data_IF_035046439200
#
_entry.id   IF_035046439200
#
_cell.length_a   1.000
_cell.length_b   1.000
_cell.length_c   1.000
_cell.angle_alpha   90.00
_cell.angle_beta   90.00
_cell.angle_gamma   90.00
#
_symmetry.space_group_name_H-M   'P 1'
#
loop_
_entity.id
_entity.type
_entity.pdbx_description
1 polymer ?
#
# COMPACT_ATOMS: atom_id res chain seq x y z
N UNK A 1 1.10 -7.88 5.54
CA UNK A 1 0.36 -8.82 4.42
C UNK A 1 0.69 -8.21 3.42
N UNK A 2 1.08 -8.79 2.45
CA UNK A 2 0.97 -8.69 0.82
C UNK A 2 -0.07 -9.03 0.48
N UNK A 3 -0.43 -8.30 -0.83
CA UNK A 3 -1.75 -8.67 -1.54
C UNK A 3 -1.74 -9.97 -2.00
N UNK A 4 -0.22 -11.01 -2.02
CA UNK A 4 -0.30 -12.07 -2.77
C UNK A 4 -1.30 -13.16 -1.84
N UNK A 5 -0.98 -13.11 -0.48
CA UNK A 5 -0.94 -13.73 1.00
C UNK A 5 -2.36 -13.54 1.02
N UNK A 6 -3.54 -12.75 0.54
CA UNK A 6 -5.13 -12.52 0.32
C UNK A 6 -5.60 -13.46 -0.49
N UNK A 7 -4.91 -14.12 -1.67
CA UNK A 7 -5.42 -14.71 -2.23
C UNK A 7 -5.12 -16.28 -2.36
N UNK A 8 -4.45 -16.75 -1.47
CA UNK A 8 -4.00 -18.33 -1.13
C UNK A 8 -3.15 -18.52 -0.16
N UNK A 9 -3.33 -19.41 0.77
CA UNK A 9 -3.20 -19.41 2.10
C UNK A 9 -1.70 -20.32 2.39
N UNK A 10 -1.76 -20.98 0.97
CA UNK A 10 0.10 -21.96 0.36
C UNK A 10 0.98 -20.95 -0.13
N UNK A 11 1.06 -19.67 -0.22
CA UNK A 11 1.72 -18.64 -1.37
C UNK A 11 3.16 -18.55 -0.04
N UNK A 12 4.20 -19.57 -0.87
CA UNK A 12 5.82 -18.86 0.00
C UNK A 12 5.46 -17.49 -0.18
N UNK A 13 5.72 -17.08 0.90
CA UNK A 13 6.15 -15.26 0.98
C UNK A 13 7.45 -15.52 0.48
N UNK A 14 7.60 -13.88 -0.57
CA UNK A 14 8.86 -13.39 -1.34
C UNK A 14 9.32 -12.47 -0.89
N UNK A 15 10.38 -11.99 -1.11
CA UNK A 15 11.07 -10.67 -0.98
C UNK A 15 10.41 -9.75 -1.69
N UNK A 16 9.13 -9.60 -2.57
CA UNK A 16 8.38 -8.32 -3.28
C UNK A 16 7.64 -8.42 -2.52
N UNK A 17 6.96 -9.61 -1.46
CA UNK A 17 6.07 -9.48 -0.58
C UNK A 17 6.76 -8.39 1.20
N UNK A 18 7.83 -9.25 1.12
CA UNK A 18 8.27 -8.13 2.15
C UNK A 18 8.34 -7.00 2.07
N UNK A 19 8.83 -6.45 0.79
CA UNK A 19 8.93 -5.18 0.00
C UNK A 19 7.63 -4.88 0.40
N UNK A 20 6.69 -5.15 -0.55
CA UNK A 20 4.93 -4.54 0.02
C UNK A 20 4.67 -4.60 1.51
N UNK A 21 5.22 -5.07 2.20
CA UNK A 21 4.68 -5.25 3.73
C UNK A 21 5.17 -3.80 4.55
N UNK A 22 6.57 -3.84 3.62
CA UNK A 22 7.54 -2.92 4.34
C UNK A 22 6.74 -1.20 3.81
N UNK A 23 6.50 -1.15 2.53
CA UNK A 23 5.28 -0.35 2.02
C UNK A 23 4.50 0.05 2.72
N UNK A 24 3.59 -0.87 3.35
CA UNK A 24 2.60 -0.59 4.09
C UNK A 24 2.77 -0.18 5.40
N UNK A 25 3.61 -0.41 6.15
CA UNK A 25 4.22 -0.21 7.50
C UNK A 25 4.47 1.31 7.39
N UNK A 26 5.45 2.03 6.60
CA UNK A 26 5.42 3.09 6.42
C UNK A 26 4.59 4.20 6.22
N UNK A 27 3.96 3.76 4.80
CA UNK A 27 2.16 4.29 4.76
C UNK A 27 1.19 4.40 6.02
N UNK A 28 1.17 3.45 6.43
CA UNK A 28 0.57 3.48 8.10
C UNK A 28 1.30 4.59 9.40
N UNK A 29 2.44 4.50 9.21
CA UNK A 29 3.31 5.86 9.88
C UNK A 29 3.31 6.80 9.99
N UNK A 30 3.44 6.89 8.39
CA UNK A 30 2.83 8.26 7.99
C UNK A 30 1.56 9.03 7.82
N UNK A 31 0.58 8.32 7.72
CA UNK A 31 -0.55 8.44 8.26
C UNK A 31 -1.17 9.09 9.46
N UNK A 32 -0.29 8.18 10.56
CA UNK A 32 -0.64 7.77 11.82
C UNK A 32 0.15 9.17 12.97
N UNK A 33 1.24 9.41 12.26
CA UNK A 33 2.04 9.87 12.92
C UNK A 33 2.61 11.37 12.35
N UNK A 34 2.51 11.68 10.70
CA UNK A 34 3.35 12.79 10.48
C UNK A 34 2.20 13.68 9.91
N UNK A 35 2.33 14.92 9.84
CA UNK A 35 1.40 16.31 9.28
C UNK A 35 1.11 15.77 8.30
N UNK A 36 0.22 16.44 7.47
CA UNK A 36 -0.98 16.05 5.83
C UNK A 36 -2.21 17.12 6.49
N UNK A 37 -2.54 17.20 5.52
CA UNK A 37 -4.08 17.65 4.67
C UNK A 37 -5.35 16.71 5.43
N UNK A 38 -5.41 15.27 5.51
CA UNK A 38 -6.23 14.97 6.04
C UNK A 38 -7.19 15.06 7.41
N UNK A 39 -8.40 14.97 7.94
CA UNK A 39 -8.78 14.76 9.03
C UNK A 39 -8.64 13.49 9.45
N UNK A 40 -8.83 13.45 11.25
CA UNK A 40 -8.52 12.62 11.64
C UNK A 40 -9.90 11.19 11.92
N UNK A 41 -11.47 11.74 11.57
CA UNK A 41 -11.60 10.86 11.04
C UNK A 41 -11.33 10.03 9.50
N UNK A 42 -11.51 11.05 8.73
CA UNK A 42 -10.94 10.35 7.15
C UNK A 42 -9.76 9.69 7.42
N UNK A 43 -8.35 9.86 8.27
CA UNK A 43 -7.15 8.93 8.93
C UNK A 43 -7.95 7.67 9.07
N UNK A 44 -9.24 8.35 10.39
CA UNK A 44 -9.09 6.87 10.96
C UNK A 44 -9.88 5.87 10.14
N UNK A 45 -10.89 6.43 8.92
CA UNK A 45 -11.78 5.71 8.08
C UNK A 45 -10.54 4.73 7.19
N UNK A 46 -9.30 5.40 6.92
CA UNK A 46 -8.64 4.88 5.77
C UNK A 46 -7.53 3.75 6.78
N UNK A 47 -7.36 4.00 7.52
CA UNK A 47 -6.90 3.23 8.38
C UNK A 47 -7.13 1.66 8.51
N UNK A 48 -9.01 2.05 9.03
CA UNK A 48 -9.40 0.86 8.98
C UNK A 48 -9.42 0.02 7.99
N UNK A 49 -10.19 0.72 6.73
CA UNK A 49 -10.03 0.25 5.12
C UNK A 49 -9.20 -1.12 4.77
N UNK A 50 -7.83 0.11 5.26
CA UNK A 50 -6.24 -0.49 4.49
C UNK A 50 -5.95 -1.59 5.64
N UNK A 51 -6.06 -1.67 6.60
CA UNK A 51 -5.23 -2.52 8.10
C UNK A 51 -5.90 -3.11 8.74
N UNK A 52 -7.24 -2.98 8.67
CA UNK A 52 -8.06 -3.99 9.79
C UNK A 52 -9.54 -4.06 9.03
N UNK A 53 -9.92 -3.62 8.10
CA UNK A 53 -11.34 -4.32 7.22
C UNK A 53 -10.77 -5.57 6.49
N UNK A 54 -11.88 -6.69 7.04
CA UNK A 54 -12.09 -7.86 6.35
C UNK A 54 -13.54 -8.02 6.26
N UNK A 55 -13.91 -9.25 5.58
CA UNK A 55 -15.19 -9.40 4.83
C UNK A 55 -15.38 -10.68 5.19
N UNK A 56 -16.30 -12.07 5.47
CA UNK A 56 -16.42 -12.91 5.17
C UNK A 56 -17.75 -13.42 4.23
N UNK A 57 -16.96 -13.78 2.69
CA UNK A 57 -17.73 -13.80 1.61
C UNK A 57 -17.50 -16.18 1.68
N UNK A 58 -19.08 -16.59 1.99
CA UNK A 58 -19.01 -18.09 1.64
C UNK A 58 -18.22 -18.64 2.73
N UNK A 59 -18.10 -17.87 4.33
CA UNK A 59 -17.24 -18.59 5.15
C UNK A 59 -16.28 -18.60 5.37
N UNK A 60 -15.26 -17.81 4.03
CA UNK A 60 -13.95 -17.34 4.19
C UNK A 60 -13.60 -15.91 4.28
N UNK A 61 -12.45 -15.72 5.15
CA UNK A 61 -12.45 -14.16 5.55
C UNK A 61 -11.49 -13.84 4.16
N UNK A 62 -12.18 -12.78 3.74
CA UNK A 62 -11.12 -11.68 2.60
C UNK A 62 -10.98 -10.77 3.04
N UNK A 63 -10.28 -10.16 2.13
CA UNK A 63 -9.36 -8.40 2.73
C UNK A 63 -8.83 -8.13 1.91
N UNK A 64 -8.52 -7.18 2.36
CA UNK A 64 -7.56 -5.89 0.89
C UNK A 64 -7.96 -5.45 -0.38
N UNK A 65 -9.36 -5.50 -0.46
CA UNK A 65 -9.68 -4.76 -1.52
C UNK A 65 -9.28 -3.01 -1.46
N UNK A 66 -9.26 -2.34 -0.26
CA UNK A 66 -8.50 -1.02 -0.23
C UNK A 66 -7.25 -1.18 -0.14
N UNK A 67 -6.14 -2.14 -0.65
CA UNK A 67 -5.18 -2.73 -0.53
C UNK A 67 -4.63 -2.33 -2.37
N UNK A 68 -5.72 -3.26 -2.80
CA UNK A 68 -5.86 -3.64 -4.13
C UNK A 68 -6.34 -2.04 -4.49
N UNK A 69 -7.52 -1.50 -4.36
CA UNK A 69 -7.51 -0.22 -4.71
C UNK A 69 -6.88 1.05 -4.33
N UNK A 70 -5.65 0.82 -3.49
CA UNK A 70 -4.40 1.55 -3.40
C UNK A 70 -3.76 1.17 -4.54
N UNK A 71 -3.40 0.22 -4.95
CA UNK A 71 -2.68 -0.28 -5.99
C UNK A 71 -3.17 0.11 -7.56
N UNK A 72 -3.97 -0.47 -7.63
CA UNK A 72 -4.95 -0.09 -8.89
C UNK A 72 -5.37 1.35 -9.10
N UNK A 73 -5.71 3.04 -8.62
CA UNK A 73 -6.35 3.91 -8.58
C UNK A 73 -5.65 5.42 -7.47
N UNK A 74 -4.48 4.76 -6.56
CA UNK A 74 -4.38 5.81 -5.75
C UNK A 74 -4.73 6.06 -4.81
N UNK A 75 -6.63 5.53 -4.81
CA UNK A 75 -7.15 6.18 -3.76
C UNK A 75 -7.09 6.29 -2.21
N UNK A 76 -6.35 5.68 -1.84
CA UNK A 76 -5.98 5.86 -0.33
C UNK A 76 -4.45 6.69 -0.06
N UNK A 77 -4.07 7.34 -1.12
CA UNK A 77 -2.79 8.41 -0.86
C UNK A 77 -2.83 9.57 -1.39
N UNK A 78 -3.88 9.33 -2.55
CA UNK A 78 -3.83 10.53 -4.14
C UNK A 78 -4.32 11.65 -3.35
N UNK A 79 -5.07 11.97 -2.49
CA UNK A 79 -6.09 12.97 -1.53
C UNK A 79 -5.47 13.37 -0.53
N UNK A 80 -4.45 12.77 -0.33
CA UNK A 80 -3.25 13.39 1.07
C UNK A 80 -2.69 14.30 0.47
N UNK A 81 -2.49 15.24 1.21
CA UNK A 81 -1.27 16.49 0.85
C UNK A 81 -0.47 16.22 2.36
N UNK A 82 0.77 15.82 2.42
CA UNK A 82 1.73 15.63 3.20
C UNK A 82 2.51 16.80 3.13
N UNK A 83 2.90 17.33 4.63
CA UNK A 83 3.29 18.62 5.13
C UNK A 83 5.03 18.56 4.31
N UNK A 84 5.33 17.04 5.14
CA UNK A 84 7.00 17.08 4.27
C UNK A 84 6.17 15.96 2.93
N UNK A 85 7.23 17.35 1.87
CA UNK A 85 7.32 16.44 0.78
C UNK A 85 8.25 15.42 0.13
N UNK A 86 9.17 15.18 1.08
CA UNK A 86 9.81 14.05 1.12
C UNK A 86 9.30 12.57 1.05
N UNK A 87 7.96 12.67 1.65
CA UNK A 87 6.80 11.63 2.36
C UNK A 87 6.02 11.15 1.20
N UNK A 88 6.10 12.41 0.62
CA UNK A 88 4.93 12.40 -0.54
C UNK A 88 5.44 11.76 -1.72
N UNK A 89 6.83 12.49 -1.86
CA UNK A 89 7.76 11.82 -2.75
C UNK A 89 8.12 10.43 -2.48
N UNK A 90 8.34 9.81 -1.56
CA UNK A 90 8.86 8.67 -1.21
C UNK A 90 7.66 7.34 -1.51
N UNK A 91 6.01 8.02 -1.03
CA UNK A 91 4.87 7.06 -1.10
C UNK A 91 4.61 7.07 -2.78
N UNK A 92 4.83 8.04 -3.25
CA UNK A 92 4.13 7.90 -4.84
C UNK A 92 5.53 7.22 -5.79
N UNK A 93 6.40 7.42 -5.24
CA UNK A 93 7.60 6.62 -6.02
C UNK A 93 7.63 5.13 -5.61
N UNK A 94 7.12 4.76 -4.52
CA UNK A 94 6.83 3.25 -4.21
C UNK A 94 6.10 2.58 -4.82
N UNK A 95 4.98 3.26 -4.99
CA UNK A 95 3.79 3.19 -6.00
C UNK A 95 3.72 3.10 -7.15
N UNK A 96 4.58 3.64 -7.52
CA UNK A 96 4.85 3.83 -8.96
C UNK A 96 5.61 2.27 -9.07
N UNK A 97 6.79 2.00 -8.47
CA UNK A 97 7.20 0.81 -8.50
C UNK A 97 6.73 -0.51 -8.73
N UNK A 98 5.66 -0.28 -7.50
CA UNK A 98 5.16 -1.41 -6.97
C UNK A 98 3.90 -1.78 -8.56
N UNK A 99 3.13 -0.45 -8.88
CA UNK A 99 1.95 -0.65 -9.90
C UNK A 99 1.97 0.70 -10.65
N UNK A 100 2.45 1.06 -11.61
CA UNK A 100 2.56 1.62 -12.49
C UNK A 100 1.29 2.40 -13.17
N UNK A 101 0.58 3.91 -12.50
CA UNK A 101 -0.33 4.07 -13.25
C UNK A 101 -0.66 3.62 -14.56
N UNK A 102 -1.68 3.16 -15.14
CA UNK A 102 -2.25 2.99 -16.05
C UNK A 102 -1.85 0.84 -16.69
N UNK A 103 -1.42 0.57 -15.79
CA UNK A 103 -1.14 -0.78 -15.53
C UNK A 103 -2.41 -1.60 -15.50
N UNK A 104 -2.84 -2.69 -16.20
CA UNK A 104 -4.27 -3.21 -16.48
C UNK A 104 -4.71 -3.75 -15.49
N UNK A 105 -3.16 -4.56 -14.66
CA UNK A 105 -3.80 -5.18 -13.30
C UNK A 105 -2.25 -5.27 -12.44
N UNK A 106 -2.97 -4.74 -11.03
CA UNK A 106 -2.03 -4.37 -10.21
C UNK A 106 -1.78 -5.47 -9.69
N UNK A 107 -2.28 -6.89 -9.52
CA UNK A 107 -1.43 -8.15 -8.68
C UNK A 107 0.09 -8.62 -9.85
N UNK A 108 -0.06 -7.85 -10.81
CA UNK A 108 1.22 -8.49 -11.46
C UNK A 108 2.46 -7.48 -11.22
N UNK A 109 3.25 -7.97 -10.46
CA UNK A 109 4.98 -7.25 -10.59
C UNK A 109 5.45 -6.74 -11.34
N UNK A 110 5.81 -5.34 -11.52
CA UNK A 110 6.69 -5.14 -13.05
C UNK A 110 8.02 -4.89 -12.56
N UNK A 111 9.12 -5.42 -13.56
CA UNK A 111 10.40 -5.23 -13.16
C UNK A 111 10.90 -4.78 -12.70
N UNK A 112 10.46 -3.35 -11.97
CA UNK A 112 10.92 -2.03 -11.56
C UNK A 112 10.38 -2.79 -9.84
N UNK A 113 9.92 -3.63 -9.78
CA UNK A 113 9.33 -3.89 -8.51
C UNK A 113 10.27 -5.71 -8.41
N UNK A 114 9.93 -6.27 -9.24
CA UNK A 114 10.51 -7.41 -9.24
C UNK A 114 12.38 -7.48 -8.89
N UNK A 115 13.01 -6.72 -9.02
CA UNK A 115 14.72 -6.50 -8.93
C UNK A 115 15.00 -5.50 -7.72
N UNK A 116 14.63 -5.43 -6.52
CA UNK A 116 15.00 -5.06 -5.52
C UNK A 116 16.11 -3.74 -5.41
N UNK A 117 17.07 -4.20 -5.90
CA UNK A 117 17.91 -2.85 -6.37
C UNK A 117 17.59 -1.80 -6.50
N UNK A 118 16.54 -1.68 -7.80
CA UNK A 118 15.34 -0.51 -7.90
C UNK A 118 14.93 0.36 -6.64
N UNK A 119 14.54 -0.38 -5.61
CA UNK A 119 13.86 0.28 -4.51
C UNK A 119 15.30 0.53 -3.46
N UNK A 120 16.35 -0.14 -3.50
CA UNK A 120 17.23 -0.06 -2.46
C UNK A 120 18.22 1.27 -2.71
N UNK A 121 18.53 1.17 -4.18
CA UNK A 121 19.25 2.54 -4.71
C UNK A 121 18.18 3.80 -4.63
N UNK A 122 16.86 3.88 -4.66
CA UNK A 122 15.96 4.61 -4.61
C UNK A 122 15.85 5.21 -2.98
N UNK A 123 15.58 4.10 -1.68
CA UNK A 123 15.64 4.28 -0.55
C UNK A 123 16.49 4.82 -0.13
N UNK A 124 18.01 4.56 -0.28
CA UNK A 124 19.36 4.78 0.29
C UNK A 124 19.44 6.40 -0.22
N UNK A 125 19.59 6.55 -1.61
CA UNK A 125 18.94 7.89 -2.20
C UNK A 125 18.35 8.90 -1.03
N UNK A 126 17.09 8.13 -0.93
CA UNK A 126 15.94 9.17 -0.05
C UNK A 126 16.33 9.34 1.06
N UNK A 127 16.98 8.38 1.75
CA UNK A 127 17.65 8.76 2.92
C UNK A 127 18.44 9.52 3.65
N UNK A 128 19.26 9.89 2.34
CA UNK A 128 20.33 10.63 2.41
C UNK A 128 20.02 11.72 1.86
N UNK A 129 19.10 12.25 1.12
CA UNK A 129 18.52 13.47 0.63
C UNK A 129 17.94 14.11 2.20
N UNK A 130 16.67 13.25 2.68
CA UNK A 130 16.14 13.77 3.74
C UNK A 130 16.62 14.79 4.38
N UNK A 131 16.18 16.14 4.61
CA UNK A 131 16.22 16.63 5.40
C UNK A 131 15.65 16.54 6.73
N UNK A 132 16.11 16.08 7.93
CA UNK A 132 15.64 15.89 8.93
C UNK A 132 15.11 17.33 9.59
N UNK A 133 13.88 17.32 9.39
CA UNK A 133 13.16 18.45 10.52
C UNK A 133 13.20 17.54 11.66
N UNK A 134 13.38 18.46 12.79
CA UNK A 134 13.37 17.53 14.38
C UNK A 134 11.74 17.80 14.78
N UNK A 135 11.21 16.60 14.82
CA UNK A 135 10.09 16.17 15.78
C UNK A 135 8.74 16.44 15.11
N UNK A 136 8.82 16.14 13.73
CA UNK A 136 7.40 16.67 13.09
C UNK A 136 6.37 15.66 13.45
N UNK A 137 6.29 14.20 14.74
CA UNK A 137 5.63 13.96 14.77
C UNK A 137 4.28 14.61 15.44
N UNK A 138 2.98 14.04 14.60
CA UNK A 138 1.80 14.56 15.15
C UNK A 138 1.26 13.61 15.83
N UNK A 139 0.65 13.89 17.22
CA UNK A 139 -0.49 12.69 18.15
C UNK A 139 -1.80 13.29 17.81
N UNK A 140 -2.39 12.02 17.37
CA UNK A 140 -3.81 12.01 16.71
C UNK A 140 -4.60 11.16 17.95
N UNK A 141 -5.94 11.24 18.54
CA UNK A 141 -6.32 10.91 19.09
C UNK A 141 -7.60 9.92 18.10
N UNK A 142 -6.59 9.01 16.98
CA UNK A 142 -7.88 8.19 16.66
C UNK A 142 -8.18 6.90 17.60
N UNK A 143 -9.54 7.58 17.71
CA UNK A 143 -10.00 6.04 18.27
C UNK A 143 -10.00 5.07 18.03
N UNK A 144 -8.98 4.40 19.27
CA UNK A 144 -8.76 3.01 18.98
C UNK A 144 -10.38 2.50 18.87
N UNK A 145 -11.08 2.04 17.61
CA UNK A 145 -11.81 1.27 17.45
C UNK A 145 -11.52 0.31 17.78
N UNK A 146 -11.59 -0.02 18.95
CA UNK A 146 -11.64 -1.60 19.87
C UNK A 146 -12.88 -1.71 19.37
N UNK A 147 -12.82 -3.08 18.58
CA UNK A 147 -13.53 -3.92 17.90
C UNK A 147 -14.35 -4.23 19.54
N UNK A 148 -15.39 -3.69 19.20
CA UNK A 148 -16.01 -4.11 20.75
C UNK A 148 -16.55 -5.65 20.63
N UNK A 149 -15.43 -6.69 21.08
CA UNK A 149 -15.81 -7.89 21.69
C UNK A 149 -16.71 -7.55 22.86
N UNK A 150 -18.29 -6.97 22.37
CA UNK A 150 -19.22 -7.33 22.95
C UNK A 150 -19.11 -8.60 23.37
N UNK A 151 -18.13 -9.66 23.54
CA UNK A 151 -18.75 -10.75 24.40
C UNK A 151 -19.89 -10.22 25.20
N UNK A 152 -20.95 -10.63 24.56
CA UNK A 152 -22.07 -10.74 25.69
C UNK A 152 -22.00 -12.01 25.60
N UNK A 153 -21.23 -11.98 27.09
CA UNK A 153 -21.22 -13.67 28.19
C UNK A 153 -22.96 -13.62 28.84
N UNK A 154 -23.50 -14.07 27.73
CA UNK A 154 -24.76 -14.80 28.56
C UNK A 154 -25.03 -15.68 29.73
N UNK A 155 -24.70 -14.56 30.39
CA UNK A 155 -25.63 -15.06 31.34
C UNK A 155 -27.26 -15.60 31.94
N UNK A 156 -26.83 -16.49 31.56
CA UNK A 156 -28.06 -17.05 31.45
C UNK A 156 -28.94 -17.00 32.69
N UNK A 157 -29.81 -15.90 33.01
CA UNK A 157 -30.51 -15.83 33.69
C UNK A 157 -31.95 -16.29 33.61
N UNK A 158 -32.29 -17.34 34.02
CA UNK A 158 -33.88 -17.94 34.01
C UNK A 158 -35.30 -17.00 34.53
N UNK A 159 -36.08 -17.30 33.21
CA UNK A 159 -37.67 -17.06 33.51
C UNK A 159 -37.93 -16.56 34.49
N UNK A 160 -38.54 -15.36 34.31
CA UNK A 160 -39.93 -15.29 34.35
C UNK A 160 -40.76 -14.53 33.67
N UNK A 161 -42.11 -15.38 33.57
CA UNK A 161 -42.96 -15.23 32.31
C UNK A 161 -44.00 -14.55 32.66
N UNK A 162 -44.33 -13.43 31.92
CA UNK A 162 -45.87 -12.98 32.14
C UNK A 162 -46.86 -12.08 30.74
N UNK A 163 -47.69 -12.81 30.34
CA UNK A 163 -48.60 -13.33 29.42
C UNK A 163 -49.73 -11.64 29.11
N UNK A 164 -49.76 -10.89 28.32
CA UNK A 164 -50.79 -10.01 28.05
C UNK A 164 -50.83 -9.91 26.47
N UNK A 165 -51.30 -10.43 25.12
CA UNK A 165 -52.48 -10.57 25.07
C UNK A 165 -52.80 -8.84 24.42
N UNK A 166 -53.03 -9.02 23.17
CA UNK A 166 -54.24 -8.17 22.30
C UNK A 166 -54.10 -7.94 20.75
N UNK A 167 -55.40 -7.93 20.34
CA UNK A 167 -55.80 -8.27 19.10
C UNK A 167 -55.87 -7.53 17.95
N UNK A 168 -56.01 -7.83 16.78
CA UNK A 168 -56.03 -7.34 15.21
C UNK A 168 -57.00 -5.95 15.05
N UNK A 169 -57.17 -5.16 14.03
CA UNK A 169 -56.77 -6.02 12.32
C UNK A 169 -56.39 -5.09 11.59
N UNK A 170 -56.01 -5.48 10.68
CA UNK A 170 -55.97 -5.51 9.09
C UNK A 170 -56.47 -4.03 8.57
N UNK A 171 -56.13 -3.72 7.22
CA UNK A 171 -56.48 -2.92 6.40
C UNK A 171 -55.48 -2.71 5.22
N UNK A 172 -55.59 -2.77 3.38
CA UNK A 172 -54.91 -3.03 2.91
C UNK A 172 -54.67 -1.07 1.96
N UNK A 173 -53.41 -0.75 1.87
CA UNK A 173 -53.33 0.38 0.35
C UNK A 173 -52.23 -0.04 -1.03
N UNK A 174 -53.06 -0.65 -1.29
CA UNK A 174 -52.82 -0.76 -2.89
C UNK A 174 -51.87 0.40 -3.35
N UNK A 175 -50.54 0.33 -3.87
CA UNK A 175 -50.48 1.47 -4.61
C UNK A 175 -48.97 1.09 -5.88
N UNK A 176 -48.96 1.86 -6.54
CA UNK A 176 -48.68 1.20 -8.24
C UNK A 176 -47.25 0.72 -8.89
N UNK A 177 -46.96 0.13 -9.53
CA UNK A 177 -45.90 -0.55 -10.13
C UNK A 177 -44.59 0.60 -10.23
N UNK A 178 -43.65 0.50 -9.72
CA UNK A 178 -42.66 1.15 -10.10
C UNK A 178 -41.24 0.00 -10.21
N UNK A 179 -41.02 0.02 -12.03
CA UNK A 179 -40.15 -0.88 -12.11
C UNK A 179 -38.89 -0.58 -11.38
N UNK A 180 -38.83 -1.65 -10.94
CA UNK A 180 -37.68 -2.14 -10.66
C UNK A 180 -36.75 -2.62 -11.56
N UNK A 181 -36.17 -2.35 -12.32
CA UNK A 181 -35.25 -3.27 -13.14
C UNK A 181 -33.93 -4.27 -12.59
N UNK A 182 -34.89 -5.35 -12.08
CA UNK A 182 -33.59 -6.49 -11.82
C UNK A 182 -32.38 -6.19 -13.05
N UNK A 183 -31.17 -5.64 -12.53
CA UNK A 183 -30.03 -6.20 -13.07
C UNK A 183 -29.30 -7.28 -11.99
N UNK A 184 -29.97 -8.81 -12.84
CA UNK A 184 -28.89 -9.85 -12.83
C UNK A 184 -27.39 -9.58 -12.77
N UNK A 185 -26.65 -10.05 -11.38
CA UNK A 185 -25.33 -9.94 -11.42
C UNK A 185 -25.30 -11.55 -12.14
N UNK A 186 -24.84 -11.19 -13.45
CA UNK A 186 -23.94 -12.72 -14.54
C UNK A 186 -23.22 -13.21 -13.00
N UNK A 187 -23.29 -13.83 -11.99
CA UNK A 187 -22.06 -14.78 -11.13
C UNK A 187 -21.52 -15.83 -12.25
N UNK A 188 -20.70 -14.87 -12.77
CA UNK A 188 -19.23 -15.64 -13.84
C UNK A 188 -18.87 -17.03 -13.03
N UNK A 189 -19.28 -17.62 -13.13
CA UNK A 189 -18.42 -19.07 -12.70
C UNK A 189 -16.79 -19.25 -13.04
N UNK A 190 -15.57 -18.58 -12.61
CA UNK A 190 -14.75 -18.89 -12.64
C UNK A 190 -13.99 -20.40 -12.10
N UNK A 191 -13.97 -21.50 -13.17
CA UNK A 191 -13.82 -22.43 -12.91
C UNK A 191 -12.16 -22.55 -12.87
N UNK A 192 -11.56 -22.13 -11.32
CA UNK A 192 -10.23 -22.86 -11.51
C UNK A 192 -9.80 -23.74 -11.81
N UNK A 193 -9.46 -24.28 -12.84
CA UNK A 193 -8.76 -25.82 -13.02
C UNK A 193 -7.08 -25.94 -12.58
N UNK A 194 -6.97 -26.01 -11.14
CA UNK A 194 -6.09 -26.38 -10.65
C UNK A 194 -5.01 -27.79 -11.31
N UNK A 195 -4.14 -27.21 -12.85
CA UNK A 195 -3.07 -28.51 -12.85
C UNK A 195 -1.93 -28.10 -12.62
N UNK A 196 -2.03 -29.28 -11.70
CA UNK A 196 -0.61 -29.34 -10.59
C UNK A 196 0.38 -29.91 -12.05
N UNK A 197 1.27 -29.32 -12.04
CA UNK A 197 2.45 -30.19 -12.76
C UNK A 197 3.68 -30.17 -11.20
N UNK A 198 3.67 -31.70 -11.30
CA UNK A 198 4.46 -32.19 -10.55
C UNK A 198 6.02 -32.21 -11.25
N UNK A 199 6.74 -31.31 -10.65
CA UNK A 199 8.03 -31.52 -11.11
C UNK A 199 9.30 -32.37 -10.28
N UNK A 200 9.10 -33.11 -10.53
CA UNK A 200 10.47 -34.17 -10.19
C UNK A 200 11.75 -33.65 -10.10
N UNK A 201 12.29 -33.30 -9.27
CA UNK A 201 13.82 -33.22 -9.08
C UNK A 201 14.55 -34.01 -8.54
N UNK A 202 14.89 -35.21 -8.77
CA UNK A 202 15.85 -35.90 -8.31
C UNK A 202 17.18 -35.28 -8.55
N UNK A 203 18.23 -35.19 -7.06
CA UNK A 203 19.44 -35.12 -7.04
C UNK A 203 20.29 -35.72 -6.41
N UNK A 204 21.04 -36.67 -6.67
CA UNK A 204 22.36 -37.24 -5.89
C UNK A 204 23.15 -35.66 -5.43
N UNK A 205 23.62 -35.74 -3.98
CA UNK A 205 24.49 -35.55 -3.60
C UNK A 205 25.92 -35.68 -4.30
N UNK A 206 27.27 -34.76 -4.23
CA UNK A 206 28.49 -35.18 -4.21
C UNK A 206 28.89 -33.90 -3.65
N UNK A 207 29.42 -34.35 -2.13
CA UNK A 207 30.83 -33.65 -1.50
C UNK A 207 32.36 -33.36 -2.15
N UNK A 208 32.89 -32.56 -1.87
CA UNK A 208 34.45 -32.17 -1.60
C UNK A 208 34.35 -30.25 -1.51
N UNK A 209 34.32 -30.68 -0.41
CA UNK A 209 36.43 -30.33 0.60
C UNK A 209 37.05 -29.32 -0.69
N UNK A 210 37.35 -28.19 -0.14
CA UNK A 210 38.31 -27.43 -0.58
C UNK A 210 38.80 -26.54 0.45
N UNK A 211 39.04 -26.20 1.56
CA UNK A 211 39.71 -24.77 1.62
C UNK A 211 41.22 -24.17 1.58
N UNK A 212 40.86 -22.71 1.00
CA UNK A 212 42.34 -22.23 1.07
C UNK A 212 42.15 -21.53 2.07
N UNK A 213 43.22 -20.97 2.81
CA UNK A 213 44.09 -20.54 3.69
C UNK A 213 44.47 -19.14 3.37
N UNK A 214 43.62 -17.94 4.31
CA UNK A 214 44.59 -16.59 3.63
C UNK A 214 46.13 -16.79 4.06
N UNK A 215 46.30 -16.08 3.27
CA UNK A 215 48.12 -15.40 3.54
C UNK A 215 47.97 -13.93 3.83
N UNK A 216 48.40 -13.79 4.91
CA UNK A 216 48.88 -12.52 5.35
C UNK A 216 49.99 -11.61 4.70
N UNK A 217 49.48 -10.75 4.03
CA UNK A 217 50.63 -9.98 3.23
C UNK A 217 50.29 -8.61 4.21
N UNK A 218 51.73 -8.31 4.86
CA UNK A 218 52.12 -6.99 5.26
C UNK A 218 53.06 -6.35 4.64
N UNK A 219 52.67 -5.19 4.08
CA UNK A 219 53.31 -4.09 3.15
C UNK A 219 53.68 -2.56 4.01
N UNK A 220 54.23 -1.96 4.01
CA UNK A 220 54.63 -0.39 4.91
C UNK A 220 54.23 0.21 3.31
N UNK A 221 53.32 1.28 3.66
CA UNK A 221 53.96 2.85 3.54
C UNK A 221 54.09 3.78 1.85
N UNK A 222 53.26 4.00 1.60
CA UNK A 222 53.25 5.45 0.99
C UNK A 222 52.51 6.17 0.82
N UNK A 223 52.85 7.37 1.57
CA UNK A 223 52.64 8.44 1.89
C UNK A 223 52.51 9.81 0.57
N UNK A 224 51.90 9.56 -0.11
CA UNK A 224 51.77 10.47 -1.85
C UNK A 224 50.79 12.07 -1.79
N UNK A 225 51.62 13.28 -1.13
CA UNK A 225 51.01 14.31 -1.17
C UNK A 225 51.46 14.93 -2.79
N UNK A 226 50.29 15.19 -3.36
CA UNK A 226 49.99 15.94 -4.28
C UNK A 226 49.41 17.10 -4.30
N UNK A 227 49.93 18.33 -4.27
CA UNK A 227 49.30 19.53 -4.17
C UNK A 227 48.93 19.74 -5.83
N UNK A 228 47.75 20.59 -6.49
CA UNK A 228 47.66 21.48 -7.20
C UNK A 228 46.37 21.86 -7.24
N UNK A 229 46.50 23.06 -6.98
CA UNK A 229 45.24 24.30 -7.57
C UNK A 229 44.67 24.57 -8.71
N UNK A 230 43.66 24.33 -8.86
CA UNK A 230 43.19 24.31 -10.81
C UNK A 230 41.98 25.08 -10.30
N UNK A 231 42.20 27.00 -10.68
CA UNK A 231 41.67 27.84 -10.59
C UNK A 231 40.87 28.01 -12.05
N UNK A 232 39.37 27.34 -11.78
CA UNK A 232 38.82 27.13 -12.85
C UNK A 232 37.50 28.68 -13.21
N UNK A 233 38.04 29.78 -13.56
CA UNK A 233 36.74 30.68 -14.29
C UNK A 233 36.49 30.79 -15.45
N UNK A 234 34.98 30.82 -15.13
CA UNK A 234 34.15 30.59 -16.41
C UNK A 234 32.53 30.97 -16.09
N UNK A 235 32.33 32.46 -16.62
CA UNK A 235 31.67 33.18 -17.58
C UNK A 235 29.92 32.27 -17.34
N UNK A 236 29.17 33.65 -15.98
CA UNK A 236 28.26 34.32 -16.14
C UNK A 236 27.50 33.96 -17.84
N UNK A 237 26.08 33.23 -18.42
CA UNK A 237 25.50 33.60 -19.47
C UNK A 237 24.14 33.63 -19.21
N UNK A 238 24.12 34.73 -18.96
CA UNK A 238 22.05 35.30 -18.64
C UNK A 238 21.82 34.84 -20.02
N UNK A 239 20.65 34.16 -20.25
CA UNK A 239 19.79 33.77 -21.15
C UNK A 239 18.28 34.57 -21.01
N UNK A 240 18.10 35.99 -21.37
CA UNK A 240 17.07 36.79 -21.45
C UNK A 240 15.86 35.91 -22.77
N UNK A 241 14.93 35.36 -22.81
CA UNK A 241 13.67 34.98 -23.69
C UNK A 241 12.58 35.61 -22.74
N UNK A 242 11.39 36.32 -22.81
CA UNK A 242 10.55 36.75 -23.80
C UNK A 242 10.26 35.80 -24.56
N UNK A 243 9.11 35.47 -24.48
CA UNK A 243 7.85 35.55 -24.35
C UNK A 243 7.22 34.78 -25.30
N UNK A 244 5.77 34.53 -24.99
CA UNK A 244 4.66 34.26 -25.70
C UNK A 244 3.29 34.74 -25.20
N UNK A 245 2.43 35.68 -25.26
CA UNK A 245 0.83 35.94 -25.05
C UNK A 245 0.37 35.16 -25.86
N UNK A 246 -0.50 34.05 -25.19
CA UNK A 246 -1.44 33.12 -26.21
C UNK A 246 -2.87 33.99 -25.30
N UNK A 247 -2.96 34.74 -26.63
CA UNK A 247 -4.42 35.04 -26.42
C UNK A 247 -6.02 34.44 -26.02
N UNK A 248 -6.53 34.75 -25.00
CA UNK A 248 -8.21 34.66 -24.63
C UNK A 248 -9.01 34.66 -26.13
N UNK A 249 -9.64 33.84 -26.38
CA UNK A 249 -11.06 34.55 -27.32
C UNK A 249 -12.34 34.06 -26.54
N UNK A 250 -13.09 35.01 -26.35
CA UNK A 250 -14.18 34.79 -25.39
C UNK A 250 -15.18 34.01 -26.26
N UNK A 251 -16.11 33.17 -26.24
CA UNK A 251 -17.40 32.06 -26.76
C UNK A 251 -18.33 32.76 -26.24
N UNK A 252 -18.77 33.70 -27.07
CA UNK A 252 -20.45 33.96 -27.10
C UNK A 252 -21.60 33.12 -26.73
N UNK A 253 -22.48 33.57 -25.99
CA UNK A 253 -23.80 33.37 -26.44
C UNK A 253 -23.93 31.88 -26.52
#
# INVERSE_FOLDING_TARGET
MSSNALVDEDVVQTLQDDMESLFYVVLYCSLRWLPHSDTDESVSARINALFHHSHCIGGQMLGGDAKISLLRSRAFARDITWANAGVQQWVNTVLDYRSPQGHPNPLIFPESWSDPRHLDIFWGGFLTSLSREPNDRIERDLENSSFGSAVETSESDSSSVSSAKQDTPKAPSQGPDSAMHQIEPVIGRLTRSKTRLALQQAGPNKRASGRPTPSLVKGPIAVRKTATPGRGRGTVRSGRGRGDQTKMQPRAL
#
